data_IF_198131438196
#
_entry.id   IF_198131438196
#
_cell.length_a   1.000
_cell.length_b   1.000
_cell.length_c   1.000
_cell.angle_alpha   90.00
_cell.angle_beta   90.00
_cell.angle_gamma   90.00
#
_symmetry.space_group_name_H-M   'P 1'
#
loop_
_entity.id
_entity.type
_entity.pdbx_description
1 polymer ?
#
# COMPACT_ATOMS: atom_id res chain seq x y z
N UNK A 1 23.33 8.15 -17.36
CA UNK A 1 22.89 9.43 -17.03
C UNK A 1 21.38 9.15 -16.08
N UNK A 2 21.11 10.16 -14.76
CA UNK A 2 21.20 9.49 -13.62
C UNK A 2 19.48 9.40 -13.69
N UNK A 3 18.89 8.58 -12.72
CA UNK A 3 17.62 7.88 -11.88
C UNK A 3 17.11 9.85 -11.20
N UNK A 4 18.17 10.66 -10.47
CA UNK A 4 18.33 11.88 -10.09
C UNK A 4 17.65 12.56 -11.01
N UNK A 5 17.95 12.48 -11.98
CA UNK A 5 17.52 13.66 -13.16
C UNK A 5 16.01 13.99 -13.33
N UNK A 6 15.40 12.59 -13.59
CA UNK A 6 13.73 12.50 -13.35
C UNK A 6 13.09 13.05 -12.06
N UNK A 7 13.62 13.05 -10.79
CA UNK A 7 13.06 13.37 -9.91
C UNK A 7 12.96 15.08 -9.89
N UNK A 8 13.86 15.79 -10.24
CA UNK A 8 14.07 17.40 -10.22
C UNK A 8 12.55 17.89 -11.04
N UNK A 9 12.37 16.81 -11.91
CA UNK A 9 11.74 17.46 -13.23
C UNK A 9 9.71 17.29 -12.53
N UNK A 10 9.71 16.85 -11.34
CA UNK A 10 8.43 16.03 -11.08
C UNK A 10 7.90 17.24 -10.14
N UNK A 11 6.20 17.41 -10.51
CA UNK A 11 6.18 19.03 -9.87
C UNK A 11 5.94 18.17 -8.15
N UNK A 12 5.97 19.43 -7.70
CA UNK A 12 6.24 19.63 -6.13
C UNK A 12 5.34 18.71 -5.49
N UNK A 13 3.95 18.42 -5.77
CA UNK A 13 3.40 17.32 -4.97
C UNK A 13 3.52 16.07 -5.12
N UNK A 14 4.14 15.83 -6.63
CA UNK A 14 4.55 14.32 -6.47
C UNK A 14 5.86 14.04 -5.93
N UNK A 15 6.95 14.61 -5.83
CA UNK A 15 7.59 14.73 -4.85
C UNK A 15 7.65 14.66 -3.49
N UNK A 16 6.37 15.06 -3.07
CA UNK A 16 6.36 15.15 -1.54
C UNK A 16 5.65 13.67 -1.07
N UNK A 17 4.99 13.25 -2.17
CA UNK A 17 3.89 11.91 -2.34
C UNK A 17 5.46 10.87 -2.34
N UNK A 18 6.53 10.72 -3.23
CA UNK A 18 7.56 10.02 -3.12
C UNK A 18 8.41 10.14 -2.08
N UNK A 19 8.89 11.12 -1.31
CA UNK A 19 9.32 11.28 -0.46
C UNK A 19 8.45 10.41 0.84
N UNK A 20 7.01 10.72 1.13
CA UNK A 20 6.39 10.03 1.52
C UNK A 20 6.54 8.35 2.18
N UNK A 21 6.24 8.16 0.49
CA UNK A 21 6.14 6.70 0.10
C UNK A 21 7.09 5.92 0.49
N UNK A 22 8.69 6.88 0.37
CA UNK A 22 9.35 6.05 0.75
C UNK A 22 10.06 5.64 2.32
N UNK A 23 9.61 7.05 3.10
CA UNK A 23 9.71 6.90 4.82
C UNK A 23 8.66 5.55 4.76
N UNK A 24 7.48 5.75 4.32
CA UNK A 24 6.31 5.01 4.95
C UNK A 24 6.70 3.25 4.65
N UNK A 25 7.46 2.90 2.92
CA UNK A 25 7.87 2.04 2.80
C UNK A 25 9.12 1.30 3.60
N UNK A 26 10.04 2.05 4.20
CA UNK A 26 11.23 1.89 5.09
C UNK A 26 10.44 0.83 6.44
N UNK A 27 9.81 2.26 7.18
CA UNK A 27 8.55 1.93 8.07
C UNK A 27 8.73 0.67 7.98
N UNK A 28 7.35 0.63 7.30
CA UNK A 28 6.21 -1.00 6.98
C UNK A 28 7.35 -2.16 6.53
N UNK A 29 8.75 -2.33 5.53
CA UNK A 29 9.43 -3.13 5.80
C UNK A 29 10.07 -3.09 6.67
N UNK A 30 10.38 -2.44 7.78
CA UNK A 30 11.36 -2.79 8.84
C UNK A 30 10.41 -3.43 9.92
N UNK A 31 9.16 -2.91 9.66
CA UNK A 31 8.18 -3.24 11.24
C UNK A 31 7.85 -4.96 10.54
N UNK A 32 8.11 -5.30 9.62
CA UNK A 32 7.74 -6.68 8.63
C UNK A 32 8.84 -8.07 9.27
N UNK A 33 9.55 -6.90 9.39
CA UNK A 33 11.17 -7.88 9.87
C UNK A 33 11.44 -7.80 11.40
N UNK A 34 10.66 -6.96 12.21
CA UNK A 34 11.33 -6.95 13.31
C UNK A 34 9.77 -7.02 14.03
N UNK A 35 8.99 -7.57 13.88
CA UNK A 35 7.54 -7.66 14.30
C UNK A 35 6.65 -9.06 14.06
N UNK A 36 5.94 -9.39 14.81
CA UNK A 36 5.05 -10.41 14.43
C UNK A 36 3.83 -9.73 13.74
N UNK A 37 3.04 -10.51 12.69
CA UNK A 37 2.46 -10.03 11.74
C UNK A 37 0.90 -9.20 12.57
N UNK A 38 0.45 -10.16 13.73
CA UNK A 38 -0.45 -10.12 14.76
C UNK A 38 -0.13 -8.17 15.17
N UNK A 39 0.82 -8.31 15.47
CA UNK A 39 1.03 -7.07 15.90
C UNK A 39 0.77 -5.61 15.46
N UNK A 40 1.10 -5.73 14.08
CA UNK A 40 1.03 -4.87 12.78
C UNK A 40 -0.43 -5.05 12.39
N UNK A 41 -1.10 -6.10 12.33
CA UNK A 41 -2.72 -6.02 12.10
C UNK A 41 -3.17 -5.41 13.10
N UNK A 42 -3.00 -5.57 14.44
CA UNK A 42 -3.82 -4.76 15.92
C UNK A 42 -3.07 -3.60 15.61
N UNK A 43 -2.33 -2.98 15.41
CA UNK A 43 -1.70 -1.47 15.04
C UNK A 43 -2.53 -0.54 14.01
N UNK A 44 -2.60 -1.51 12.92
CA UNK A 44 -3.41 -0.85 11.61
C UNK A 44 -4.67 -0.85 11.87
N UNK A 45 -5.70 -1.64 12.49
CA UNK A 45 -6.96 -1.95 13.35
C UNK A 45 -7.02 -0.74 13.99
N UNK A 46 -6.29 -0.79 14.84
CA UNK A 46 -6.58 0.57 15.88
C UNK A 46 -6.42 2.22 15.08
N UNK A 47 -5.43 2.16 14.47
CA UNK A 47 -5.44 3.85 13.46
C UNK A 47 -6.59 3.34 12.36
N UNK A 48 -7.40 2.32 11.77
CA UNK A 48 -8.50 2.47 11.18
C UNK A 48 -9.93 3.11 12.09
N UNK A 49 -9.83 2.35 13.27
CA UNK A 49 -10.86 2.66 14.36
C UNK A 49 -11.00 4.76 14.36
N UNK A 50 -10.16 4.83 14.31
CA UNK A 50 -9.23 6.45 14.56
C UNK A 50 -9.48 7.27 13.54
N UNK A 51 -9.51 7.03 12.16
CA UNK A 51 -9.57 7.83 11.14
C UNK A 51 -10.99 8.01 10.64
N UNK A 52 -11.80 8.77 11.15
CA UNK A 52 -13.21 9.35 10.85
C UNK A 52 -12.57 9.49 9.16
N UNK A 53 -14.01 8.52 8.59
CA UNK A 53 -13.65 8.76 7.16
C UNK A 53 -13.87 10.21 7.05
N UNK A 54 -13.11 11.05 6.95
CA UNK A 54 -13.37 12.24 6.59
C UNK A 54 -14.02 12.43 5.22
N UNK A 55 -15.74 13.00 5.22
CA UNK A 55 -16.59 12.84 4.07
C UNK A 55 -15.86 13.99 3.15
N UNK A 56 -14.80 13.20 2.00
CA UNK A 56 -14.26 13.56 1.25
C UNK A 56 -15.65 14.33 0.09
N UNK A 57 -15.96 15.24 0.42
CA UNK A 57 -16.85 16.36 -0.82
C UNK A 57 -15.96 16.33 -1.75
N UNK A 58 -14.71 15.97 -2.27
CA UNK A 58 -14.37 15.57 -3.28
C UNK A 58 -14.99 14.69 -4.81
N UNK A 59 -14.76 15.55 -5.95
CA UNK A 59 -15.08 15.19 -6.81
C UNK A 59 -14.58 13.50 -7.14
N UNK A 60 -15.19 12.75 -7.49
CA UNK A 60 -15.04 11.16 -7.75
C UNK A 60 -13.25 10.98 -8.47
N UNK A 61 -13.15 11.82 -9.71
CA UNK A 61 -12.37 12.19 -9.97
C UNK A 61 -10.88 12.56 -9.40
N UNK A 62 -11.13 13.81 -8.17
CA UNK A 62 -9.77 13.69 -7.64
C UNK A 62 -9.73 12.59 -6.69
N UNK A 63 -10.52 11.86 -5.98
CA UNK A 63 -10.12 10.89 -5.15
C UNK A 63 -9.53 9.69 -6.00
N UNK A 64 -9.78 9.15 -7.25
CA UNK A 64 -9.61 8.59 -7.91
C UNK A 64 -7.98 8.71 -8.52
N UNK A 65 -7.84 10.20 -8.55
CA UNK A 65 -6.14 10.63 -9.15
C UNK A 65 -5.40 10.67 -8.01
N UNK A 66 -6.46 11.12 -7.14
CA UNK A 66 -5.48 10.91 -5.32
C UNK A 66 -4.92 9.08 -5.10
N UNK A 67 -6.03 8.76 -5.58
CA UNK A 67 -5.71 6.90 -4.77
C UNK A 67 -3.75 6.50 -6.13
N UNK A 68 -4.03 6.83 -7.64
CA UNK A 68 -3.44 6.67 -8.28
C UNK A 68 -1.96 7.11 -7.93
N UNK A 69 -2.03 8.57 -7.52
CA UNK A 69 -0.70 8.86 -7.39
C UNK A 69 0.09 8.58 -5.91
N UNK A 70 -0.79 7.67 -4.79
CA UNK A 70 -0.18 6.91 -3.97
C UNK A 70 0.46 5.75 -4.58
N UNK A 71 -0.37 5.01 -5.10
CA UNK A 71 0.19 3.35 -5.62
C UNK A 71 1.11 4.13 -6.62
N UNK A 72 1.28 4.98 -7.45
CA UNK A 72 2.79 5.77 -8.63
C UNK A 72 3.65 5.59 -7.76
N UNK A 73 3.70 6.34 -6.55
CA UNK A 73 4.58 7.13 -5.23
C UNK A 73 5.13 5.54 -4.30
N UNK A 74 4.46 4.63 -4.32
CA UNK A 74 4.28 3.45 -3.64
C UNK A 74 5.77 2.99 -4.03
N UNK A 75 4.80 2.63 -5.58
CA UNK A 75 6.23 1.68 -7.19
C UNK A 75 7.18 2.31 -6.65
N UNK A 76 7.19 3.52 -7.38
CA UNK A 76 8.51 4.06 -7.67
C UNK A 76 9.48 4.33 -6.25
N UNK A 77 8.68 4.61 -4.83
CA UNK A 77 9.85 4.01 -3.84
C UNK A 77 10.59 2.34 -3.79
N UNK A 78 9.38 2.11 -4.07
CA UNK A 78 9.95 0.35 -3.95
C UNK A 78 11.34 -0.07 -5.22
N UNK A 79 11.32 0.86 -6.13
CA UNK A 79 12.46 1.07 -7.01
C UNK A 79 13.44 1.86 -6.84
N UNK A 80 13.05 2.44 -6.31
CA UNK A 80 14.16 3.50 -5.61
C UNK A 80 15.07 2.94 -4.36
N UNK A 81 14.50 2.92 -3.63
CA UNK A 81 14.96 1.72 -2.06
C UNK A 81 15.81 0.58 -2.33
N UNK A 82 16.94 0.75 -1.54
CA UNK A 82 18.01 -0.08 -2.33
C UNK A 82 17.66 -1.92 -1.54
N UNK A 83 16.45 -2.29 -1.24
CA UNK A 83 16.28 -3.74 -0.86
C UNK A 83 15.18 -3.89 -1.53
N UNK A 84 15.27 -5.02 -1.30
CA UNK A 84 13.39 -5.81 -1.96
C UNK A 84 12.43 -5.38 -0.83
N UNK A 85 11.42 -4.69 -1.35
CA UNK A 85 10.21 -4.55 -0.76
C UNK A 85 9.09 -5.73 -0.79
N UNK A 86 8.54 -6.54 0.07
CA UNK A 86 7.55 -7.73 0.27
C UNK A 86 6.49 -7.02 -0.49
N UNK A 87 5.81 -7.90 -1.06
CA UNK A 87 4.30 -7.66 -1.27
C UNK A 87 3.78 -7.17 -0.19
N UNK A 88 3.32 -7.55 1.21
CA UNK A 88 2.98 -7.12 2.52
C UNK A 88 3.56 -5.69 3.05
N UNK A 89 4.61 -5.26 2.92
CA UNK A 89 5.18 -4.02 3.24
C UNK A 89 4.85 -2.65 2.12
N UNK A 90 4.96 -3.31 0.58
CA UNK A 90 3.94 -2.48 -0.21
C UNK A 90 2.54 -1.76 -0.18
N UNK A 91 1.58 -3.25 0.43
CA UNK A 91 0.62 -3.46 0.92
C UNK A 91 0.23 -2.54 1.97
N UNK A 92 0.94 -2.40 2.94
CA UNK A 92 0.64 -2.02 4.26
C UNK A 92 1.49 -0.13 3.90
N UNK A 93 2.15 -0.08 3.10
CA UNK A 93 2.49 1.59 2.62
C UNK A 93 1.90 2.42 2.29
N UNK A 94 0.71 1.30 1.21
CA UNK A 94 -0.36 2.06 0.40
C UNK A 94 -1.50 2.18 1.02
N UNK A 95 -1.82 1.24 1.59
CA UNK A 95 -3.03 1.39 2.76
C UNK A 95 -3.15 2.14 3.54
N UNK A 96 -1.76 2.45 4.38
CA UNK A 96 -1.33 3.41 4.87
C UNK A 96 -1.60 4.92 4.57
N UNK A 97 -1.02 5.26 3.49
CA UNK A 97 -1.39 6.46 3.25
C UNK A 97 -2.43 6.86 2.32
N UNK A 98 -3.18 5.68 2.10
CA UNK A 98 -4.39 5.94 1.43
C UNK A 98 -5.39 6.05 2.60
N UNK A 99 -5.38 5.79 3.60
CA UNK A 99 -6.00 5.96 4.90
C UNK A 99 -6.15 7.11 6.01
N UNK A 100 -4.72 7.46 5.60
CA UNK A 100 -4.16 9.32 6.20
C UNK A 100 -4.56 10.00 5.65
N UNK A 101 -4.97 9.69 4.16
CA UNK A 101 -6.02 10.57 3.37
C UNK A 101 -7.60 10.81 3.23
N UNK A 102 -7.76 10.12 3.83
CA UNK A 102 -9.53 9.66 4.23
C UNK A 102 -10.13 8.71 2.91
N UNK A 103 -8.92 8.31 2.30
CA UNK A 103 -9.59 7.59 0.76
C UNK A 103 -9.89 6.06 1.45
N UNK A 104 -11.08 5.30 0.99
CA UNK A 104 -11.40 4.19 1.68
C UNK A 104 -10.54 3.02 0.78
N UNK A 105 -9.96 2.62 1.48
CA UNK A 105 -8.90 1.59 1.40
C UNK A 105 -8.88 -0.19 2.33
N UNK A 106 -8.89 -1.21 1.67
CA UNK A 106 -9.18 -2.32 3.00
C UNK A 106 -8.02 -3.56 2.34
N UNK A 107 -6.97 -3.52 3.26
CA UNK A 107 -5.79 -4.36 2.79
C UNK A 107 -5.94 -5.73 3.51
N UNK A 108 -5.55 -6.82 2.24
CA UNK A 108 -6.08 -8.17 2.38
C UNK A 108 -4.67 -8.72 1.95
N UNK A 109 -4.55 -9.99 3.01
CA UNK A 109 -3.40 -11.21 2.84
C UNK A 109 -4.17 -12.48 2.36
N UNK A 110 -3.53 -12.73 1.84
CA UNK A 110 -3.95 -14.28 1.40
C UNK A 110 -3.17 -15.31 1.15
N UNK A 111 -3.12 -16.52 0.95
CA UNK A 111 -2.37 -17.09 0.45
C UNK A 111 -3.09 -18.63 -1.08
N UNK A 112 -2.03 -18.88 -1.65
CA UNK A 112 -2.28 -19.46 -2.44
C UNK A 112 -1.53 -21.26 -2.70
N UNK A 113 -2.51 -21.84 -2.81
CA UNK A 113 -1.39 -23.64 -2.81
C UNK A 113 -1.30 -23.60 -4.76
N UNK A 114 0.01 -23.81 -4.82
CA UNK A 114 0.43 -24.35 -6.04
C UNK A 114 0.15 -25.67 -7.03
N UNK A 115 0.01 -26.12 -7.97
CA UNK A 115 0.20 -27.43 -8.31
C UNK A 115 1.24 -28.22 -7.86
N UNK A 116 2.55 -27.60 -7.05
CA UNK A 116 3.69 -28.77 -6.79
C UNK A 116 3.08 -28.38 -5.00
N UNK A 117 2.03 -28.39 -4.96
CA UNK A 117 2.24 -28.19 -3.58
C UNK A 117 2.86 -26.95 -2.52
N UNK A 118 3.23 -25.74 -3.28
CA UNK A 118 4.19 -24.72 -2.60
C UNK A 118 3.29 -23.97 -2.39
N UNK A 119 3.38 -22.98 -0.91
CA UNK A 119 2.53 -22.12 -0.74
C UNK A 119 2.93 -20.54 -1.26
N UNK A 120 2.10 -20.03 -2.00
CA UNK A 120 2.99 -18.38 -1.86
C UNK A 120 1.47 -17.77 -1.79
N UNK A 121 2.27 -16.87 -0.55
CA UNK A 121 1.83 -16.00 0.14
C UNK A 121 1.43 -14.87 -0.58
N UNK A 122 0.13 -13.86 -0.36
CA UNK A 122 0.29 -12.60 -1.45
C UNK A 122 -0.40 -11.25 -0.22
N UNK A 123 -0.40 -10.02 -0.53
CA UNK A 123 -0.98 -8.71 0.17
C UNK A 123 -0.91 -7.70 -0.87
N UNK A 124 -2.49 -7.37 -0.80
CA UNK A 124 -3.02 -6.45 -1.35
C UNK A 124 -3.66 -5.21 -1.08
N UNK A 125 -4.06 -4.26 -2.06
CA UNK A 125 -4.82 -3.73 -0.95
C UNK A 125 -6.22 -2.85 -2.43
N UNK A 126 -7.48 -3.27 -2.02
CA UNK A 126 -8.66 -2.66 -2.56
C UNK A 126 -9.03 -0.99 -2.26
N UNK A 127 -9.44 -0.38 -2.88
CA UNK A 127 -9.94 1.32 -2.73
C UNK A 127 -10.44 1.37 -3.84
N UNK A 128 -11.39 2.54 -3.40
CA UNK A 128 -12.88 2.45 -4.33
C UNK A 128 -12.82 3.14 -6.16
N UNK A 129 -11.34 2.96 -6.21
CA UNK A 129 -11.05 2.85 -7.68
C UNK A 129 -10.13 1.71 -8.02
N UNK A 130 -10.38 0.38 -7.58
CA UNK A 130 -9.52 -0.68 -8.23
C UNK A 130 -8.88 -0.93 -7.46
N UNK A 131 -7.81 -1.96 -7.57
CA UNK A 131 -7.04 -2.84 -6.95
C UNK A 131 -5.52 -1.93 -6.96
N UNK A 132 -4.68 -2.00 -6.28
CA UNK A 132 -3.06 -1.78 -6.47
C UNK A 132 -2.50 -3.57 -6.54
N UNK A 133 -1.80 -3.79 -7.40
CA UNK A 133 -1.47 -5.06 -7.73
C UNK A 133 -2.35 -6.20 -7.91
N UNK A 134 -3.65 -6.18 -8.79
CA UNK A 134 -4.62 -7.41 -8.80
C UNK A 134 -3.59 -8.62 -8.88
N UNK A 135 -4.01 -9.44 -8.05
CA UNK A 135 -3.68 -10.85 -8.55
C UNK A 135 -4.95 -11.63 -8.87
N UNK A 136 -5.05 -12.24 -9.28
CA UNK A 136 -6.11 -13.58 -9.61
C UNK A 136 -6.95 -13.48 -8.93
N UNK A 137 -8.04 -12.80 -8.32
CA UNK A 137 -8.53 -13.12 -6.47
C UNK A 137 -9.17 -14.59 -6.23
N UNK A 138 -9.26 -15.23 -7.69
CA UNK A 138 -10.03 -16.73 -7.29
C UNK A 138 -8.78 -17.46 -7.18
N UNK A 139 -7.11 -17.21 -7.28
CA UNK A 139 -6.67 -18.14 -7.07
C UNK A 139 -5.83 -17.79 -5.52
N UNK A 140 -6.50 -17.13 -4.79
CA UNK A 140 -5.53 -16.90 -3.46
C UNK A 140 -7.11 -17.10 -2.59
N UNK A 141 -6.80 -17.31 -1.25
CA UNK A 141 -7.70 -17.64 0.08
C UNK A 141 -7.08 -16.46 1.02
N UNK A 142 -8.34 -15.65 0.96
CA UNK A 142 -8.06 -14.57 2.24
C UNK A 142 -7.97 -15.03 3.82
N UNK A 143 -7.09 -14.64 4.02
CA UNK A 143 -6.96 -15.19 5.49
C UNK A 143 -6.94 -13.84 6.59
N UNK A 144 -6.56 -12.80 5.84
CA UNK A 144 -6.70 -11.67 6.48
C UNK A 144 -7.71 -10.70 6.17
N UNK A 145 -8.51 -9.57 6.11
CA UNK A 145 -9.08 -8.52 6.04
C UNK A 145 -8.80 -7.51 7.36
N UNK A 146 -8.34 -6.22 6.73
CA UNK A 146 -7.76 -4.96 7.47
C UNK A 146 -8.62 -3.39 6.93
N UNK A 147 -9.06 -3.00 7.33
CA UNK A 147 -10.35 -1.90 6.98
C UNK A 147 -11.54 -2.19 6.70
N UNK A 148 -12.56 -1.19 6.39
CA UNK A 148 -13.92 -1.08 5.54
C UNK A 148 -13.87 0.16 4.58
#
# INVERSE_FOLDING_TARGET
MGRFHKFWLLPRREKLFLCEACIVLLLANLSVKIFAFERIERHLLAHCHNDRIRGISANASDVKDGIKLVDLSVARAAVVLPFQSLCLSRSIATFTMLRRRGFPAVLFAGVRVCADSSLIAHAWVESGCGMTEKPDKSAFTTLVRIGV
#
